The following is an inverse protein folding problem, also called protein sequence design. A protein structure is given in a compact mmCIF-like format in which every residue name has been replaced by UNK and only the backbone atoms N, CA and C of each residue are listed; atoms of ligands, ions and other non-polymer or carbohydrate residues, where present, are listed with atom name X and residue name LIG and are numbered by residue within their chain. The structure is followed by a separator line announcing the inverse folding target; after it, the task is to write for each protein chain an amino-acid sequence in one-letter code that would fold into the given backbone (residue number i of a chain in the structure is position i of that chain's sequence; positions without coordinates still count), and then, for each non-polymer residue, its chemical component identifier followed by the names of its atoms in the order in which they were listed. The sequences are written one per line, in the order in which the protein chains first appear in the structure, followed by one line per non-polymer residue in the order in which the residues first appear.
data_IF_916784882102
#
_entry.id   IF_916784882102
#
_cell.length_a   1.000
_cell.length_b   1.000
_cell.length_c   1.000
_cell.angle_alpha   90.00
_cell.angle_beta   90.00
_cell.angle_gamma   90.00
#
_symmetry.space_group_name_H-M   'P 1'
#
loop_
_entity.id
_entity.type
_entity.pdbx_description
1 polymer ?
#
# COMPACT_ATOMS: atom_id res chain seq x y z
N UNK A 1 11.43 -17.03 10.48
CA UNK A 1 10.82 -17.82 9.62
C UNK A 1 10.57 -16.99 8.26
N UNK A 2 10.95 -17.43 7.28
CA UNK A 2 10.87 -16.87 5.54
C UNK A 2 9.59 -17.38 5.76
N UNK A 3 8.12 -16.49 4.90
CA UNK A 3 7.29 -17.14 4.62
C UNK A 3 7.52 -17.31 2.90
N UNK A 4 7.15 -17.79 2.24
CA UNK A 4 7.21 -18.64 1.10
C UNK A 4 6.02 -18.62 0.47
N UNK A 5 5.37 -18.22 -0.75
CA UNK A 5 3.99 -18.31 -1.34
C UNK A 5 4.10 -19.88 -1.20
N UNK A 6 3.09 -20.38 -1.63
CA UNK A 6 3.01 -21.76 -2.39
C UNK A 6 2.22 -22.04 -3.40
N UNK A 7 1.41 -21.07 -3.71
CA UNK A 7 0.88 -20.43 -5.47
C UNK A 7 0.54 -19.45 -5.49
N UNK A 8 0.34 -18.93 -6.56
CA UNK A 8 -0.62 -17.49 -7.16
C UNK A 8 -1.86 -17.95 -8.10
N UNK A 9 -2.99 -16.85 -7.75
CA UNK A 9 -3.88 -17.20 -8.27
C UNK A 9 -4.19 -15.64 -9.01
N UNK A 10 -4.18 -15.77 -10.27
CA UNK A 10 -4.49 -14.42 -11.00
C UNK A 10 -6.34 -13.80 -11.09
N UNK A 11 -6.16 -12.87 -10.23
CA UNK A 11 -8.06 -12.52 -10.40
C UNK A 11 -8.07 -11.61 -10.83
N UNK A 12 -8.94 -11.56 -12.07
CA UNK A 12 -9.62 -10.59 -13.44
C UNK A 12 -9.89 -9.23 -12.76
N UNK A 13 -10.77 -9.47 -11.67
CA UNK A 13 -11.68 -8.32 -10.90
C UNK A 13 -11.18 -8.24 -9.21
N UNK A 14 -10.02 -7.40 -8.73
CA UNK A 14 -9.91 -7.20 -7.66
C UNK A 14 -10.63 -6.61 -6.99
N UNK A 15 -11.29 -5.77 -7.41
CA UNK A 15 -12.25 -5.02 -6.59
C UNK A 15 -12.96 -5.66 -5.93
N UNK A 16 -13.62 -6.68 -7.26
CA UNK A 16 -15.12 -7.03 -6.97
C UNK A 16 -14.78 -8.92 -5.82
N UNK A 17 -13.25 -9.17 -6.30
CA UNK A 17 -13.25 -10.01 -5.14
C UNK A 17 -12.93 -9.52 -3.54
N UNK A 18 -12.16 -8.52 -3.83
CA UNK A 18 -12.07 -8.02 -1.79
C UNK A 18 -13.37 -7.89 -1.36
N UNK A 19 -14.44 -7.20 -2.04
CA UNK A 19 -15.38 -7.13 -1.53
C UNK A 19 -16.11 -8.57 -1.23
N UNK A 20 -16.11 -9.46 -1.91
CA UNK A 20 -16.52 -10.64 -1.88
C UNK A 20 -16.00 -11.05 -0.79
N UNK A 21 -14.97 -11.08 -0.19
CA UNK A 21 -14.06 -11.90 0.83
C UNK A 21 -14.55 -10.75 2.03
N UNK A 22 -14.97 -9.66 1.94
CA UNK A 22 -15.00 -8.74 3.27
C UNK A 22 -16.60 -9.00 3.61
N UNK A 23 -17.89 -8.98 2.64
CA UNK A 23 -18.86 -9.63 2.70
C UNK A 23 -19.02 -11.34 3.55
N UNK A 24 -17.83 -12.14 2.89
CA UNK A 24 -17.83 -13.80 3.60
C UNK A 24 -16.99 -13.51 4.53
N UNK A 25 -16.88 -12.44 5.66
CA UNK A 25 -15.93 -11.82 7.01
C UNK A 25 -14.38 -12.56 6.70
N UNK A 26 -13.88 -12.86 5.31
CA UNK A 26 -12.66 -13.23 5.27
C UNK A 26 -11.38 -12.15 5.19
N UNK A 27 -12.08 -10.99 4.62
CA UNK A 27 -11.03 -9.84 4.77
C UNK A 27 -11.67 -8.92 5.82
N UNK A 28 -11.46 -7.81 6.50
CA UNK A 28 -11.63 -6.73 7.00
C UNK A 28 -10.98 -5.90 6.12
N UNK A 29 -11.55 -5.17 5.61
CA UNK A 29 -11.69 -3.40 4.66
C UNK A 29 -11.87 -2.50 5.93
N UNK A 30 -10.85 -1.50 5.83
CA UNK A 30 -11.21 -0.05 6.69
C UNK A 30 -11.00 1.15 5.58
N UNK A 31 -11.28 1.82 5.86
CA UNK A 31 -11.19 2.76 5.17
C UNK A 31 -10.50 4.55 5.80
N UNK A 32 -9.85 4.74 5.16
CA UNK A 32 -9.12 6.24 6.33
C UNK A 32 -10.29 7.18 6.38
N UNK A 33 -10.09 7.68 8.10
CA UNK A 33 -8.80 7.70 8.88
C UNK A 33 -8.88 6.70 10.04
N UNK A 34 -9.85 5.88 9.42
CA UNK A 34 -10.15 4.66 10.44
C UNK A 34 -9.19 3.65 10.34
N UNK A 35 -8.54 3.03 11.51
CA UNK A 35 -7.46 2.20 11.21
C UNK A 35 -8.25 0.71 11.89
N UNK A 36 -7.16 -0.94 11.54
CA UNK A 36 -6.87 -1.94 12.09
C UNK A 36 -6.32 -1.81 13.53
N UNK A 37 -7.01 -2.22 15.02
CA UNK A 37 -5.94 -2.78 15.67
C UNK A 37 -4.86 -3.11 15.80
N UNK A 38 -3.85 -3.13 16.72
CA UNK A 38 -2.57 -3.87 16.77
C UNK A 38 -1.17 -3.53 15.31
N UNK A 39 -2.16 -2.30 14.11
CA UNK A 39 -1.32 -2.17 13.44
C UNK A 39 -0.21 -0.64 13.80
N UNK A 40 1.27 -1.27 13.38
CA UNK A 40 2.16 -0.24 13.85
C UNK A 40 1.48 1.33 13.14
N UNK A 41 2.05 2.54 13.89
CA UNK A 41 1.29 3.67 13.87
C UNK A 41 2.25 4.48 12.75
N UNK A 42 3.55 3.75 12.30
CA UNK A 42 4.28 4.53 11.46
C UNK A 42 4.05 4.31 9.97
N UNK A 43 3.63 3.91 9.49
CA UNK A 43 3.22 3.98 8.15
C UNK A 43 3.91 3.65 7.65
N UNK A 44 5.50 3.10 7.56
CA UNK A 44 6.09 2.98 6.80
C UNK A 44 6.31 2.28 5.45
N UNK A 45 5.75 1.33 5.35
CA UNK A 45 4.82 0.18 4.73
C UNK A 45 4.19 1.28 3.58
N UNK A 46 3.25 2.06 3.97
CA UNK A 46 2.75 3.21 2.89
C UNK A 46 3.64 4.02 2.12
N UNK A 47 4.66 4.84 3.38
CA UNK A 47 5.68 5.19 2.33
C UNK A 47 6.23 4.71 1.28
N UNK A 48 6.55 3.59 1.64
CA UNK A 48 7.73 2.28 0.84
C UNK A 48 7.02 1.99 -0.75
N UNK A 49 5.49 1.87 -0.49
CA UNK A 49 4.74 1.61 -1.02
C UNK A 49 3.72 3.03 -2.44
N UNK A 50 4.19 4.08 -1.63
CA UNK A 50 3.72 5.35 -2.48
C UNK A 50 4.77 5.66 -3.17
N UNK A 51 6.19 5.45 -2.53
CA UNK A 51 7.43 6.08 -3.47
C UNK A 51 7.35 4.79 -4.44
N UNK A 52 7.04 3.59 -4.32
CA UNK A 52 7.23 2.95 -5.60
C UNK A 52 6.66 2.73 -6.95
N UNK A 53 4.82 3.40 -6.12
CA UNK A 53 4.11 3.40 -7.02
C UNK A 53 4.02 5.41 -8.28
N UNK A 54 4.60 5.91 -7.00
CA UNK A 54 5.19 6.98 -7.80
C UNK A 54 6.21 7.00 -8.78
N UNK A 55 7.13 5.79 -8.85
CA UNK A 55 8.22 5.99 -9.56
C UNK A 55 7.63 5.42 -11.13
N UNK A 56 6.25 4.31 -11.03
CA UNK A 56 5.74 2.89 -11.78
C UNK A 56 4.35 3.95 -12.56
N UNK A 57 3.67 4.96 -11.73
CA UNK A 57 2.34 5.62 -12.13
C UNK A 57 2.14 7.31 -12.49
N UNK A 58 3.79 7.93 -11.95
CA UNK A 58 3.55 9.18 -12.04
C UNK A 58 3.48 10.14 -10.41
N UNK A 59 2.94 11.05 -10.77
CA UNK A 59 3.24 12.29 -9.74
C UNK A 59 1.90 12.57 -9.25
N UNK A 60 0.37 12.04 -10.17
CA UNK A 60 -0.67 11.65 -9.67
C UNK A 60 -0.77 10.62 -8.07
N UNK A 61 0.05 9.78 -8.16
CA UNK A 61 0.10 9.47 -6.64
C UNK A 61 0.70 9.87 -5.62
N UNK A 62 1.32 11.13 -5.34
CA UNK A 62 1.67 11.79 -4.74
C UNK A 62 0.50 13.09 -4.13
N UNK A 63 0.01 13.20 -5.45
CA UNK A 63 -1.06 14.51 -5.05
C UNK A 63 -2.62 13.58 -4.26
N UNK A 64 -2.63 12.43 -4.95
CA UNK A 64 -3.41 11.37 -3.61
C UNK A 64 -2.71 11.37 -1.73
N UNK A 65 -1.90 11.07 -1.99
CA UNK A 65 -1.22 10.92 -0.82
C UNK A 65 -1.25 12.62 0.04
N UNK A 66 -1.27 13.19 -0.85
CA UNK A 66 -1.21 14.62 0.29
C UNK A 66 -2.65 15.09 0.47
N UNK A 67 -3.13 14.13 -0.03
CA UNK A 67 -4.81 14.64 0.04
C UNK A 67 -5.57 14.00 1.35
N UNK A 68 -4.76 12.14 1.16
CA UNK A 68 -5.34 11.53 2.33
C UNK A 68 -4.47 11.65 3.44
N UNK A 69 -3.39 11.68 3.33
CA UNK A 69 -2.12 11.49 4.00
C UNK A 69 -1.06 12.65 4.12
N UNK A 70 -1.53 13.78 4.36
CA UNK A 70 -0.49 14.75 4.16
C UNK A 70 0.77 14.98 4.67
N UNK A 71 0.69 14.18 6.19
CA UNK A 71 1.91 14.05 7.05
C UNK A 71 2.88 13.07 5.87
N UNK A 72 2.62 12.17 5.06
CA UNK A 72 3.27 11.25 5.19
C UNK A 72 4.17 12.18 3.56
N UNK A 73 3.63 12.94 2.84
CA UNK A 73 4.16 13.49 1.80
C UNK A 73 6.03 13.60 1.46
N UNK A 74 6.33 14.03 2.68
CA UNK A 74 7.94 14.58 3.30
C UNK A 74 8.16 13.23 2.99
N UNK A 75 8.27 12.05 3.79
CA UNK A 75 8.79 10.78 4.20
C UNK A 75 9.00 10.21 2.60
N UNK A 76 7.55 10.06 1.63
CA UNK A 76 7.80 10.02 0.92
C UNK A 76 8.75 10.29 -0.34
N UNK A 77 8.94 11.89 -0.56
CA UNK A 77 9.98 12.22 -0.81
C UNK A 77 11.13 12.03 -0.71
N UNK A 78 11.60 12.11 0.05
CA UNK A 78 12.60 11.54 0.76
C UNK A 78 13.15 10.55 0.09
N UNK A 79 12.35 9.35 0.54
CA UNK A 79 12.05 7.69 -0.18
C UNK A 79 12.90 7.63 -1.92
N UNK A 80 11.95 8.98 -2.44
CA UNK A 80 12.45 8.53 -3.81
C UNK A 80 13.65 9.54 -4.02
N UNK A 81 14.63 10.39 -3.55
CA UNK A 81 15.53 10.75 -3.50
C UNK A 81 17.02 10.06 -2.64
N UNK A 82 16.65 8.43 -2.38
CA UNK A 82 17.59 7.81 -2.12
C UNK A 82 17.90 7.06 -3.48
N UNK A 83 18.61 6.97 -3.87
CA UNK A 83 19.55 5.80 -5.12
C UNK A 83 19.88 4.86 -4.61
N UNK A 84 19.32 3.66 -4.92
CA UNK A 84 18.97 2.25 -4.75
C UNK A 84 17.70 1.80 -3.83
N UNK A 85 16.51 1.46 -4.70
CA UNK A 85 15.44 0.99 -4.23
C UNK A 85 15.30 -0.83 -4.50
N UNK A 86 15.31 -1.14 -4.18
CA UNK A 86 15.23 -3.02 -4.20
C UNK A 86 14.21 -2.84 -4.69
N UNK A 87 14.15 -3.41 -6.15
CA UNK A 87 12.82 -4.01 -6.44
C UNK A 87 12.28 -5.21 -5.73
N UNK A 88 11.26 -5.68 -5.34
CA UNK A 88 10.23 -6.38 -5.19
C UNK A 88 10.20 -7.70 -6.31
N UNK A 89 11.02 -8.33 -6.22
CA UNK A 89 11.03 -9.73 -7.68
C UNK A 89 10.75 -10.85 -6.70
#
# INVERSE_FOLDING_TARGET
MKVVPTAETAIADVSAHLLRLAREGLLLVVYHPYRIDDIPPDDEDLVEKAASWVKAFDLGVLETVRAYHPGLVDRVLRRLARPGGEAFR
#
